data_IF_091513997515
#
_entry.id   IF_091513997515
#
_cell.length_a   1.000
_cell.length_b   1.000
_cell.length_c   1.000
_cell.angle_alpha   90.00
_cell.angle_beta   90.00
_cell.angle_gamma   90.00
#
_symmetry.space_group_name_H-M   'P 1'
#
loop_
_entity.id
_entity.type
_entity.pdbx_description
1 polymer ?
#
# COMPACT_ATOMS: atom_id res chain seq x y z
N UNK A 1 6.41 4.47 16.30
CA UNK A 1 6.46 5.61 15.88
C UNK A 1 4.88 5.64 16.82
N UNK A 2 4.42 6.88 16.98
CA UNK A 2 2.80 7.36 17.74
C UNK A 2 1.84 7.04 16.24
N UNK A 3 0.79 6.75 16.57
CA UNK A 3 -0.23 6.18 15.79
C UNK A 3 -1.18 8.13 15.77
N UNK A 4 -1.14 8.55 14.49
CA UNK A 4 -1.68 10.15 14.28
C UNK A 4 -3.00 10.29 14.62
N UNK A 5 -3.68 9.19 14.21
CA UNK A 5 -5.37 9.51 14.68
C UNK A 5 -5.41 9.84 16.84
N UNK A 6 -4.78 8.41 17.11
CA UNK A 6 -5.13 8.11 18.44
C UNK A 6 -3.57 8.11 19.80
N UNK A 7 -2.90 8.66 19.20
CA UNK A 7 -1.55 8.60 19.92
C UNK A 7 -0.96 7.38 20.54
N UNK A 8 -1.64 6.26 20.18
CA UNK A 8 -1.46 4.93 20.89
C UNK A 8 0.02 4.26 19.82
N UNK A 9 0.71 3.20 20.85
CA UNK A 9 1.80 2.59 19.76
C UNK A 9 1.33 1.94 18.09
N UNK A 10 2.39 1.92 17.27
CA UNK A 10 2.16 1.18 16.05
C UNK A 10 3.37 -0.01 16.07
N UNK A 11 2.59 -0.85 15.18
CA UNK A 11 3.88 -1.71 15.47
C UNK A 11 4.48 -2.07 13.52
N UNK A 12 5.19 -2.51 13.31
CA UNK A 12 5.24 -2.95 11.76
C UNK A 12 4.89 -4.06 11.45
N UNK A 13 4.26 -3.95 10.08
CA UNK A 13 3.08 -5.25 9.53
C UNK A 13 3.12 -4.53 7.96
N UNK A 14 2.50 -5.41 7.40
CA UNK A 14 1.96 -5.69 5.62
C UNK A 14 0.64 -5.29 5.48
N UNK A 15 0.17 -4.71 4.73
CA UNK A 15 -1.44 -4.67 4.03
C UNK A 15 -1.58 -4.88 2.58
N UNK A 16 -2.96 -5.06 2.36
CA UNK A 16 -3.19 -5.16 0.72
C UNK A 16 -3.84 -3.57 0.16
N UNK A 17 -3.51 -3.17 -0.41
CA UNK A 17 -4.71 -1.99 -1.46
C UNK A 17 -5.02 -2.17 -2.55
N UNK A 18 -6.42 -2.17 -2.35
CA UNK A 18 -7.04 -2.15 -4.03
C UNK A 18 -7.46 -0.61 -4.67
N UNK A 19 -6.94 -0.11 -5.72
CA UNK A 19 -6.48 0.93 -6.14
C UNK A 19 -7.65 0.70 -7.69
N UNK A 20 -8.77 1.28 -7.90
CA UNK A 20 -9.75 1.68 -9.25
C UNK A 20 -8.27 2.59 -10.33
N UNK A 21 -8.16 2.10 -11.54
CA UNK A 21 -7.58 2.60 -12.08
C UNK A 21 -8.30 2.66 -13.67
N UNK A 22 -8.48 3.82 -14.57
CA UNK A 22 -9.04 3.82 -15.28
C UNK A 22 -8.79 2.19 -16.61
N UNK A 23 -10.26 1.83 -16.43
CA UNK A 23 -10.98 0.47 -17.00
C UNK A 23 -10.29 -0.88 -16.28
N UNK A 24 -9.85 -0.58 -15.10
CA UNK A 24 -9.20 -1.82 -14.07
C UNK A 24 -8.89 -1.80 -12.82
N UNK A 25 -9.24 -2.95 -11.87
CA UNK A 25 -8.35 -2.75 -10.60
C UNK A 25 -6.93 -3.47 -9.85
N UNK A 26 -6.28 -2.25 -9.58
CA UNK A 26 -4.79 -2.85 -9.45
C UNK A 26 -4.87 -3.24 -7.90
N UNK A 27 -5.09 -4.39 -7.65
CA UNK A 27 -4.63 -4.95 -5.83
C UNK A 27 -3.14 -5.35 -5.53
N UNK A 28 -2.28 -4.75 -4.90
CA UNK A 28 -1.15 -4.16 -4.06
C UNK A 28 -0.89 -4.93 -2.92
N UNK A 29 -0.20 -6.34 -2.87
CA UNK A 29 -0.38 -7.17 -1.66
C UNK A 29 0.92 -6.96 -1.06
N UNK A 30 1.28 -7.02 0.23
CA UNK A 30 2.13 -7.31 1.30
C UNK A 30 2.88 -5.63 1.04
N UNK A 31 2.11 -4.83 0.82
CA UNK A 31 2.57 -3.39 1.35
C UNK A 31 3.65 -3.43 2.92
N UNK A 32 4.58 -3.18 2.72
CA UNK A 32 4.81 -2.34 4.49
C UNK A 32 4.53 -1.49 5.12
N UNK A 33 3.81 -1.31 6.20
CA UNK A 33 3.14 -0.43 6.94
C UNK A 33 3.58 -0.31 8.35
N UNK A 34 3.29 0.21 9.42
CA UNK A 34 2.92 0.42 10.24
C UNK A 34 1.15 0.53 10.78
N UNK A 35 0.98 -0.35 11.68
CA UNK A 35 -0.38 -0.83 11.86
C UNK A 35 -0.50 -0.38 13.70
N UNK A 36 -1.88 0.58 13.84
CA UNK A 36 -2.39 1.10 15.34
C UNK A 36 -1.82 0.03 16.17
N UNK A 37 -2.20 -0.53 17.33
CA UNK A 37 -2.63 -1.80 18.18
C UNK A 37 -3.88 -1.40 18.28
N UNK A 38 -4.29 -0.33 18.34
CA UNK A 38 -6.02 0.06 18.86
C UNK A 38 -6.86 0.71 17.91
N UNK A 39 -6.66 1.08 17.12
CA UNK A 39 -7.81 1.65 16.29
C UNK A 39 -7.58 1.36 14.57
N UNK A 40 -6.22 0.57 14.50
CA UNK A 40 -6.13 -0.38 13.44
C UNK A 40 -5.82 0.71 12.35
N UNK A 41 -5.54 2.10 12.55
CA UNK A 41 -5.04 3.26 11.88
C UNK A 41 -3.32 2.67 11.11
N UNK A 42 -3.57 2.55 9.72
CA UNK A 42 -2.84 2.36 8.84
C UNK A 42 -1.55 3.47 8.30
N UNK A 43 -0.12 3.73 8.77
CA UNK A 43 0.77 4.84 8.39
C UNK A 43 1.87 3.82 7.08
N UNK A 44 1.86 4.85 6.13
CA UNK A 44 2.86 4.43 5.25
C UNK A 44 4.01 5.34 5.55
N UNK A 45 5.88 4.83 5.29
CA UNK A 45 6.93 5.97 5.02
C UNK A 45 6.78 6.18 3.85
N UNK A 46 7.24 7.48 3.71
CA UNK A 46 7.70 8.01 2.54
C UNK A 46 8.75 7.68 1.55
N UNK A 47 9.55 6.65 1.68
CA UNK A 47 9.87 5.50 0.95
C UNK A 47 8.82 4.35 0.43
N UNK A 48 8.17 4.03 1.24
CA UNK A 48 6.98 3.04 0.87
C UNK A 48 6.04 3.76 0.15
N UNK A 49 5.82 4.69 0.49
CA UNK A 49 4.58 5.70 -1.16
C UNK A 49 5.01 6.24 -2.25
N UNK A 50 7.04 6.08 -2.25
CA UNK A 50 7.42 6.30 -3.49
C UNK A 50 7.66 5.48 -4.30
N UNK A 51 7.66 3.99 -3.51
CA UNK A 51 7.86 2.53 -4.20
C UNK A 51 5.80 2.84 -4.83
N UNK A 52 5.21 2.93 -3.93
CA UNK A 52 4.08 2.37 -4.27
C UNK A 52 3.50 3.81 -6.02
N UNK A 53 3.87 4.76 -5.88
CA UNK A 53 3.61 5.36 -7.05
C UNK A 53 4.63 5.16 -8.20
N UNK A 54 5.62 4.68 -8.59
CA UNK A 54 6.18 3.68 -9.50
C UNK A 54 5.48 2.32 -9.82
N UNK A 55 5.27 1.21 -8.69
CA UNK A 55 4.27 0.45 -9.02
C UNK A 55 2.95 0.70 -9.70
N UNK A 56 2.31 1.71 -9.16
CA UNK A 56 1.18 2.14 -9.67
C UNK A 56 1.63 2.57 -11.17
N UNK A 57 2.61 3.48 -11.74
CA UNK A 57 2.90 4.11 -12.90
C UNK A 57 3.30 3.12 -14.01
N UNK A 58 3.93 1.75 -13.22
CA UNK A 58 4.35 1.20 -14.12
C UNK A 58 2.81 -0.01 -14.42
N UNK A 59 2.01 -0.02 -13.91
CA UNK A 59 0.58 -1.05 -13.57
C UNK A 59 0.10 -0.20 -14.64
N UNK A 60 0.01 1.48 -14.76
CA UNK A 60 -1.17 1.72 -15.49
C UNK A 60 -0.34 1.91 -17.05
N UNK A 61 0.50 1.35 -17.42
CA UNK A 61 0.80 0.69 -19.06
C UNK A 61 0.40 -0.37 -19.29
N UNK A 62 -0.27 -1.09 -18.60
CA UNK A 62 -0.36 -2.35 -18.98
C UNK A 62 -1.99 -2.89 -18.30
N UNK A 63 -2.79 -1.86 -17.90
CA UNK A 63 -4.29 -2.06 -17.44
C UNK A 63 -4.64 -3.08 -18.02
N UNK A 64 -5.25 -4.28 -17.03
CA UNK A 64 -5.69 -5.25 -17.28
C UNK A 64 -7.26 -5.08 -16.55
N UNK A 65 -8.80 -5.86 -16.46
CA UNK A 65 -9.75 -5.37 -15.75
C UNK A 65 -9.26 -5.48 -14.31
N UNK A 66 -8.37 -6.62 -13.76
CA UNK A 66 -8.12 -7.14 -12.70
C UNK A 66 -5.93 -7.36 -12.80
N UNK A 67 -5.60 -6.54 -12.27
CA UNK A 67 -4.22 -6.50 -11.85
C UNK A 67 -3.71 -6.74 -10.46
N UNK A 68 -3.45 -7.88 -9.79
CA UNK A 68 -2.50 -8.44 -8.60
C UNK A 68 -1.17 -8.61 -8.57
N UNK A 69 -0.75 -7.40 -7.80
CA UNK A 69 0.80 -7.08 -7.77
C UNK A 69 1.30 -7.41 -6.56
N UNK A 70 2.45 -8.03 -6.20
CA UNK A 70 3.28 -8.43 -4.83
C UNK A 70 4.32 -7.56 -4.85
N UNK A 71 4.17 -6.35 -3.57
CA UNK A 71 5.11 -4.80 -3.17
C UNK A 71 6.35 -5.77 -2.71
N UNK A 72 6.37 -6.55 -2.65
CA UNK A 72 8.41 -6.54 -2.45
C UNK A 72 8.82 -7.85 -3.31
N UNK A 73 8.13 -7.87 -4.86
CA UNK A 73 8.51 -8.62 -6.10
C UNK A 73 8.57 -7.64 -6.84
N UNK A 74 7.69 -6.21 -6.82
CA UNK A 74 7.36 -5.59 -7.61
C UNK A 74 8.76 -4.63 -8.36
N UNK A 75 8.82 -5.13 -9.64
CA UNK A 75 10.30 -4.17 -9.94
C UNK A 75 9.98 -3.05 -10.80
#
# INVERSE_FOLDING_TARGET
MKCIRCGNETYESTTIEAIELDGGVLVIRNIPCYKCETCDEIHFTGDVVQRLEKIIAAAKQHIQELSVVNYATAA
#
